data_IF_465291807211
#
_entry.id   IF_465291807211
#
_cell.length_a   1.000
_cell.length_b   1.000
_cell.length_c   1.000
_cell.angle_alpha   90.00
_cell.angle_beta   90.00
_cell.angle_gamma   90.00
#
_symmetry.space_group_name_H-M   'P 1'
#
loop_
_entity.id
_entity.type
_entity.pdbx_description
1 polymer ?
#
# COMPACT_ATOMS: atom_id res chain seq x y z
N UNK A 1 73.52 24.36 55.28
CA UNK A 1 72.97 23.78 54.20
C UNK A 1 71.89 22.64 54.40
N UNK A 2 70.61 22.47 53.95
CA UNK A 2 70.02 23.55 53.15
C UNK A 2 68.76 23.76 53.74
N UNK A 3 67.93 24.80 52.85
CA UNK A 3 66.55 25.19 53.42
C UNK A 3 65.53 24.48 52.48
N UNK A 4 64.78 23.99 52.86
CA UNK A 4 63.47 23.31 52.26
C UNK A 4 62.72 24.46 51.49
N UNK A 5 62.49 24.49 50.28
CA UNK A 5 61.46 25.72 49.66
C UNK A 5 59.95 24.70 49.35
N UNK A 6 59.05 25.17 50.14
CA UNK A 6 57.59 24.65 49.59
C UNK A 6 56.95 25.05 48.21
N UNK A 7 56.47 24.11 47.57
CA UNK A 7 56.04 24.15 46.24
C UNK A 7 55.21 24.76 46.15
N UNK A 8 54.32 25.91 45.87
CA UNK A 8 53.22 26.30 45.14
C UNK A 8 52.42 25.56 44.25
N UNK A 9 51.17 25.04 44.77
CA UNK A 9 50.40 24.21 43.23
C UNK A 9 49.76 25.50 42.93
N UNK A 10 49.82 25.70 41.90
CA UNK A 10 49.31 26.51 40.77
C UNK A 10 48.87 25.93 39.62
N UNK A 11 47.36 25.89 39.40
CA UNK A 11 46.73 25.23 38.18
C UNK A 11 45.17 25.01 38.47
N UNK A 12 44.15 25.85 39.46
CA UNK A 12 43.12 25.68 39.24
C UNK A 12 42.11 26.28 37.76
N UNK A 13 42.06 24.96 37.05
CA UNK A 13 41.05 25.16 35.94
C UNK A 13 39.83 25.89 36.57
N UNK A 14 39.49 26.89 36.04
CA UNK A 14 38.56 27.83 36.63
C UNK A 14 37.40 27.00 35.68
N UNK A 15 36.00 26.37 36.62
CA UNK A 15 34.62 25.60 35.89
C UNK A 15 34.19 26.61 35.36
N UNK A 16 34.54 28.27 35.03
CA UNK A 16 33.99 29.18 34.52
C UNK A 16 34.64 28.72 33.01
N UNK A 17 35.66 28.29 32.90
CA UNK A 17 36.42 28.52 31.81
C UNK A 17 35.90 26.53 30.79
N UNK A 18 35.71 25.99 31.95
CA UNK A 18 34.79 24.81 31.05
C UNK A 18 33.61 25.04 30.44
N UNK A 19 32.90 26.08 31.22
CA UNK A 19 31.71 26.41 30.79
C UNK A 19 31.68 27.29 29.67
N UNK A 20 32.49 27.81 29.40
CA UNK A 20 32.14 28.91 28.29
C UNK A 20 32.76 27.80 26.89
N UNK A 21 33.70 26.84 27.39
CA UNK A 21 33.87 26.26 26.11
C UNK A 21 33.13 24.90 25.80
N UNK A 22 32.46 24.50 26.66
CA UNK A 22 31.13 23.95 26.47
C UNK A 22 30.06 24.49 25.76
N UNK A 23 29.91 25.63 26.46
CA UNK A 23 28.86 26.72 25.68
C UNK A 23 29.18 26.97 24.17
N UNK A 24 30.43 27.51 23.75
CA UNK A 24 30.91 27.63 22.71
C UNK A 24 31.04 26.18 21.77
N UNK A 25 30.92 25.61 22.27
CA UNK A 25 31.15 23.86 21.45
C UNK A 25 29.10 24.17 20.98
N UNK A 26 28.18 23.93 22.25
CA UNK A 26 27.24 23.82 21.86
C UNK A 26 26.50 24.81 21.03
N UNK A 27 26.81 25.72 20.52
CA UNK A 27 26.70 27.38 19.95
C UNK A 27 27.43 27.11 18.26
N UNK A 28 28.13 26.54 18.19
CA UNK A 28 29.18 26.00 16.73
C UNK A 28 28.44 24.59 16.45
N UNK A 29 28.17 23.75 17.32
CA UNK A 29 27.16 22.66 16.67
C UNK A 29 25.93 23.24 16.17
N UNK A 30 24.99 23.70 17.11
CA UNK A 30 23.88 24.42 17.09
C UNK A 30 23.96 25.23 15.67
N UNK A 31 24.57 26.06 15.26
CA UNK A 31 24.60 26.83 14.49
C UNK A 31 24.95 26.14 12.90
N UNK A 32 26.04 24.50 12.84
CA UNK A 32 26.23 23.94 11.90
C UNK A 32 24.74 23.11 11.81
N UNK A 33 24.44 22.72 12.47
CA UNK A 33 22.73 22.16 12.34
C UNK A 33 22.20 22.55 11.88
N UNK A 34 21.57 24.18 11.95
CA UNK A 34 20.38 24.90 11.70
C UNK A 34 21.22 25.33 10.39
N UNK A 35 22.10 25.60 10.25
CA UNK A 35 22.68 25.96 8.44
C UNK A 35 22.33 24.61 7.51
N UNK A 36 22.33 23.00 8.03
CA UNK A 36 22.59 21.75 7.57
C UNK A 36 21.08 21.77 6.84
N UNK A 37 20.31 21.71 8.02
CA UNK A 37 18.96 22.14 8.06
C UNK A 37 18.26 22.86 7.34
N UNK A 38 18.41 23.91 6.99
CA UNK A 38 18.12 25.36 6.32
C UNK A 38 18.78 25.11 4.68
N UNK A 39 20.04 24.54 5.05
CA UNK A 39 20.48 24.19 3.21
C UNK A 39 19.39 22.75 2.48
N UNK A 40 19.19 21.91 3.52
CA UNK A 40 18.40 20.69 3.20
C UNK A 40 16.82 21.31 2.73
N UNK A 41 16.47 22.36 3.14
CA UNK A 41 15.04 22.78 3.42
C UNK A 41 14.86 23.64 2.51
N UNK A 42 16.39 24.39 1.53
CA UNK A 42 16.27 25.45 0.87
C UNK A 42 16.85 24.28 -0.86
N UNK A 43 16.46 23.24 -0.50
CA UNK A 43 16.91 22.24 -1.51
C UNK A 43 15.31 21.60 -1.92
N UNK A 44 14.75 21.72 -0.85
CA UNK A 44 13.12 21.35 -0.93
C UNK A 44 12.39 22.59 -1.86
N UNK A 45 13.08 23.35 -1.79
CA UNK A 45 12.44 25.04 -2.97
C UNK A 45 13.08 24.86 -4.11
N UNK A 46 12.85 23.89 -4.47
CA UNK A 46 12.56 23.95 -6.06
C UNK A 46 11.49 23.81 -6.82
N UNK A 47 11.07 25.00 -7.06
CA UNK A 47 9.82 25.09 -7.66
C UNK A 47 9.58 24.28 -8.84
N UNK A 48 9.31 22.76 -8.44
CA UNK A 48 8.77 22.23 -9.28
C UNK A 48 8.03 22.57 -10.56
N UNK A 49 8.41 23.28 -11.57
CA UNK A 49 7.89 22.86 -12.89
C UNK A 49 7.54 21.56 -13.22
N UNK A 50 6.70 20.70 -13.21
CA UNK A 50 6.06 19.10 -13.17
C UNK A 50 6.53 19.54 -14.67
N UNK A 51 7.59 18.49 -15.33
CA UNK A 51 7.97 19.04 -16.67
C UNK A 51 7.21 17.12 -16.91
N UNK A 52 6.01 17.05 -16.97
CA UNK A 52 5.37 15.91 -17.03
C UNK A 52 6.14 14.74 -17.70
N UNK A 53 6.41 13.49 -17.35
CA UNK A 53 7.33 12.40 -17.84
C UNK A 53 6.87 12.00 -19.11
N UNK A 54 7.50 12.15 -20.04
CA UNK A 54 6.97 11.94 -21.31
C UNK A 54 7.07 10.22 -21.89
N UNK A 55 6.53 9.96 -22.37
CA UNK A 55 6.43 8.18 -23.24
C UNK A 55 7.87 7.75 -23.28
N UNK A 56 8.75 8.32 -23.60
CA UNK A 56 10.18 8.32 -24.16
C UNK A 56 10.94 7.94 -22.77
N UNK A 57 10.47 9.00 -21.51
CA UNK A 57 11.01 8.64 -20.29
C UNK A 57 10.41 7.42 -19.80
N UNK A 58 9.11 7.12 -20.00
CA UNK A 58 8.28 5.62 -19.58
C UNK A 58 8.87 4.31 -20.23
N UNK A 59 9.87 4.78 -22.09
CA UNK A 59 10.27 4.03 -22.62
C UNK A 59 11.79 3.26 -21.88
N UNK A 60 12.40 4.70 -21.33
CA UNK A 60 13.60 4.25 -20.61
C UNK A 60 13.21 3.89 -19.22
N UNK A 61 12.67 3.84 -18.44
CA UNK A 61 11.99 3.45 -17.38
C UNK A 61 11.95 1.79 -17.71
N UNK A 62 10.92 1.31 -18.21
CA UNK A 62 10.55 0.20 -18.96
C UNK A 62 11.65 -0.93 -19.58
N UNK A 63 12.59 -0.13 -20.34
CA UNK A 63 14.24 -0.28 -20.70
C UNK A 63 15.13 -1.20 -19.26
N UNK A 64 14.95 0.12 -18.73
CA UNK A 64 15.83 -0.26 -17.41
C UNK A 64 15.73 -1.61 -16.50
N UNK A 65 13.69 -1.22 -15.93
CA UNK A 65 13.52 -2.42 -15.05
C UNK A 65 12.67 -3.81 -15.62
N UNK A 66 11.87 -3.23 -16.77
CA UNK A 66 10.87 -4.62 -17.00
C UNK A 66 11.51 -5.34 -18.70
N UNK A 67 12.57 -4.84 -19.00
CA UNK A 67 12.42 -5.39 -20.22
C UNK A 67 13.30 -7.00 -20.31
N UNK A 68 14.00 -6.96 -18.91
CA UNK A 68 14.61 -8.51 -18.90
C UNK A 68 13.71 -9.85 -18.82
N UNK A 69 12.44 -9.46 -18.72
CA UNK A 69 11.54 -10.66 -18.17
C UNK A 69 10.21 -10.33 -19.32
N UNK A 70 10.15 -8.89 -19.61
CA UNK A 70 9.13 -8.17 -21.22
C UNK A 70 9.44 -8.28 -21.78
N UNK A 71 10.61 -8.42 -22.18
CA UNK A 71 11.64 -8.05 -23.80
C UNK A 71 11.25 -6.66 -24.27
N UNK A 72 12.02 -6.06 -25.12
CA UNK A 72 12.32 -4.60 -25.23
C UNK A 72 10.87 -4.06 -26.21
N UNK A 73 10.27 -5.15 -27.04
CA UNK A 73 9.75 -4.62 -27.50
C UNK A 73 8.26 -5.43 -27.25
N UNK A 74 7.65 -5.52 -25.81
CA UNK A 74 6.97 -6.06 -25.31
C UNK A 74 6.07 -7.57 -25.82
N UNK A 75 7.36 -8.35 -26.31
CA UNK A 75 6.89 -9.60 -26.67
C UNK A 75 7.40 -10.54 -25.61
N UNK A 76 7.56 -10.74 -24.16
CA UNK A 76 7.62 -11.31 -23.36
C UNK A 76 9.01 -12.04 -23.59
N UNK A 77 9.34 -13.04 -22.51
CA UNK A 77 10.62 -13.73 -22.78
C UNK A 77 10.42 -15.49 -22.04
N UNK A 78 11.26 -16.10 -21.76
CA UNK A 78 11.18 -17.46 -21.09
C UNK A 78 10.76 -16.78 -19.65
N UNK A 79 11.22 -15.51 -19.12
CA UNK A 79 11.44 -15.19 -17.90
C UNK A 79 9.98 -14.34 -17.27
N UNK A 80 9.19 -14.02 -18.65
CA UNK A 80 7.66 -12.93 -18.19
C UNK A 80 7.17 -13.18 -19.50
N UNK A 81 5.56 -12.81 -19.26
CA UNK A 81 4.67 -12.73 -20.16
C UNK A 81 4.64 -11.83 -21.31
N UNK A 82 4.33 -11.94 -22.23
CA UNK A 82 3.64 -10.86 -23.29
C UNK A 82 3.15 -9.34 -22.71
N UNK A 83 3.42 -8.44 -23.03
CA UNK A 83 2.53 -7.11 -22.57
C UNK A 83 1.82 -6.96 -23.71
N UNK A 84 1.64 -7.65 -24.53
CA UNK A 84 0.86 -7.05 -25.90
C UNK A 84 -0.75 -7.15 -25.35
N UNK A 85 -1.70 -6.12 -25.90
CA UNK A 85 -2.89 -6.54 -24.98
C UNK A 85 -3.29 -5.85 -23.60
N UNK A 86 -1.87 -5.56 -22.97
CA UNK A 86 -2.21 -4.99 -21.04
C UNK A 86 -2.45 -3.70 -21.60
N UNK A 87 -2.11 -2.81 -22.18
CA UNK A 87 -2.83 -1.37 -22.41
C UNK A 87 -1.95 -0.78 -20.92
N UNK A 88 -2.16 1.04 -20.65
CA UNK A 88 -2.10 1.36 -19.28
C UNK A 88 -2.31 1.35 -18.25
N UNK A 89 -3.93 0.80 -18.16
CA UNK A 89 -5.02 0.76 -17.12
C UNK A 89 -4.17 -0.71 -16.30
N UNK A 90 -3.91 -1.54 -16.93
CA UNK A 90 -3.13 -2.75 -16.27
C UNK A 90 -1.73 -2.27 -15.81
N UNK A 91 -0.93 -1.62 -16.36
CA UNK A 91 0.23 -1.78 -16.33
C UNK A 91 0.19 -0.63 -15.05
N UNK A 92 -0.79 0.32 -15.19
CA UNK A 92 -0.62 1.36 -13.83
C UNK A 92 -1.34 0.52 -12.48
N UNK A 93 -2.20 -0.52 -12.80
CA UNK A 93 -2.70 -1.32 -11.63
C UNK A 93 -1.36 -2.07 -11.02
N UNK A 94 -0.91 -2.68 -12.08
CA UNK A 94 0.52 -3.89 -11.12
C UNK A 94 1.43 -2.87 -10.94
N UNK A 95 1.63 -1.93 -11.09
CA UNK A 95 3.03 -0.85 -10.98
C UNK A 95 2.57 -0.12 -9.46
N UNK A 96 1.36 0.42 -9.65
CA UNK A 96 0.68 1.11 -8.53
C UNK A 96 0.44 0.18 -7.15
N UNK A 97 -0.40 -0.89 -7.34
CA UNK A 97 -0.12 -1.50 -6.19
C UNK A 97 0.99 -2.61 -6.14
N UNK A 98 2.14 -2.30 -6.43
CA UNK A 98 3.59 -2.72 -6.26
C UNK A 98 3.36 -4.49 -6.16
N UNK A 99 2.68 -5.00 -6.86
CA UNK A 99 2.95 -6.24 -7.60
C UNK A 99 3.90 -6.59 -9.06
N UNK A 100 3.72 -5.53 -9.44
CA UNK A 100 5.37 -5.59 -10.15
C UNK A 100 6.42 -4.22 -10.10
N UNK A 101 7.21 -4.56 -10.02
CA UNK A 101 8.08 -5.62 -10.31
C UNK A 101 8.18 -6.59 -9.43
N UNK A 102 7.94 -7.85 -10.12
CA UNK A 102 8.00 -9.04 -9.60
C UNK A 102 9.50 -9.29 -8.77
N UNK A 103 9.62 -9.89 -7.39
CA UNK A 103 10.92 -10.07 -6.81
C UNK A 103 10.83 -11.37 -6.90
N UNK A 104 9.68 -12.32 -6.99
CA UNK A 104 9.96 -13.73 -6.47
C UNK A 104 8.91 -14.58 -7.36
N UNK A 105 8.82 -15.59 -8.10
CA UNK A 105 8.28 -16.95 -8.26
C UNK A 105 7.55 -17.21 -7.72
N UNK A 106 5.95 -17.24 -7.39
CA UNK A 106 5.23 -18.12 -6.49
C UNK A 106 3.57 -18.20 -7.02
N UNK A 107 2.65 -18.96 -5.90
CA UNK A 107 1.24 -18.83 -6.82
C UNK A 107 0.60 -17.67 -7.06
N UNK A 108 1.22 -16.44 -6.58
CA UNK A 108 0.59 -15.23 -7.09
C UNK A 108 1.39 -14.11 -6.89
N UNK A 109 1.45 -13.18 -6.90
CA UNK A 109 2.03 -12.03 -6.92
C UNK A 109 1.21 -10.72 -5.59
N UNK A 110 1.86 -11.16 -4.64
CA UNK A 110 1.28 -10.19 -3.13
C UNK A 110 1.16 -8.37 -3.78
N UNK A 111 0.69 -7.71 -2.97
CA UNK A 111 0.58 -6.19 -2.97
C UNK A 111 2.04 -5.71 -2.36
N UNK A 112 2.72 -4.91 -2.53
CA UNK A 112 3.72 -4.51 -1.72
C UNK A 112 3.77 -2.95 -2.03
N UNK A 113 4.60 -2.40 -1.46
CA UNK A 113 4.83 -0.95 -1.36
C UNK A 113 5.76 -0.51 -2.80
N UNK A 114 4.93 0.54 -3.68
CA UNK A 114 5.19 1.09 -4.94
C UNK A 114 6.62 1.03 -5.01
N UNK A 115 7.65 0.60 -5.96
CA UNK A 115 8.08 1.00 -6.51
C UNK A 115 8.89 2.40 -7.34
N UNK A 116 8.17 2.52 -7.89
CA UNK A 116 7.73 3.83 -8.90
C UNK A 116 6.93 4.75 -8.25
N UNK A 117 7.26 6.30 -8.97
CA UNK A 117 5.74 7.42 -8.26
C UNK A 117 5.15 7.45 -9.32
N UNK A 118 4.13 7.95 -9.19
CA UNK A 118 2.72 7.92 -9.98
C UNK A 118 3.36 8.37 -11.56
N UNK A 119 4.04 9.57 -11.65
CA UNK A 119 4.66 10.10 -12.56
C UNK A 119 5.18 9.05 -13.57
N UNK A 120 5.87 8.12 -12.56
CA UNK A 120 6.97 7.48 -13.37
C UNK A 120 5.74 6.23 -14.06
N UNK A 121 4.81 5.80 -13.09
CA UNK A 121 4.02 5.10 -13.17
C UNK A 121 3.20 5.20 -14.92
N UNK A 122 2.60 6.28 -14.35
CA UNK A 122 2.00 7.34 -15.80
C UNK A 122 2.59 7.15 -17.14
N UNK A 123 3.93 7.35 -17.57
CA UNK A 123 5.11 7.31 -17.98
C UNK A 123 4.84 6.03 -18.71
N UNK A 124 5.33 4.99 -17.39
CA UNK A 124 5.66 3.75 -18.04
C UNK A 124 4.13 3.11 -18.74
N UNK A 125 3.49 3.57 -18.35
CA UNK A 125 1.69 3.11 -18.81
C UNK A 125 1.54 3.32 -20.18
N UNK A 126 1.76 4.67 -20.31
CA UNK A 126 1.46 5.73 -21.38
C UNK A 126 2.64 4.90 -22.84
N UNK A 127 3.76 4.56 -22.65
CA UNK A 127 4.71 4.22 -22.89
C UNK A 127 4.30 2.28 -23.75
N UNK A 128 3.23 1.37 -22.97
CA UNK A 128 3.11 0.44 -22.66
C UNK A 128 1.74 0.50 -23.60
N UNK A 129 0.62 1.38 -23.29
CA UNK A 129 -0.57 1.84 -24.31
C UNK A 129 -0.10 2.68 -26.04
N UNK A 130 1.02 2.97 -25.88
CA UNK A 130 1.65 3.06 -27.37
C UNK A 130 2.00 2.34 -28.12
N UNK A 131 2.43 0.95 -27.35
CA UNK A 131 3.49 0.08 -28.45
C UNK A 131 2.42 -1.28 -28.36
N UNK A 132 1.79 -1.24 -27.58
CA UNK A 132 0.88 -2.66 -26.85
C UNK A 132 -1.03 -2.06 -26.45
N UNK A 133 -1.55 -1.52 -27.69
CA UNK A 133 -2.93 -0.59 -27.10
C UNK A 133 -3.54 -2.28 -25.91
N UNK A 134 -4.27 -1.87 -24.94
CA UNK A 134 -5.23 -2.52 -24.20
C UNK A 134 -6.35 -1.62 -23.44
N UNK A 135 -6.85 -1.96 -22.52
CA UNK A 135 -7.74 -1.10 -21.31
C UNK A 135 -7.05 0.08 -21.10
N UNK A 136 -8.27 0.82 -21.57
CA UNK A 136 -7.35 3.00 -21.57
C UNK A 136 -8.17 2.99 -19.57
N UNK A 137 -7.52 4.36 -19.17
CA UNK A 137 -8.35 4.57 -18.20
C UNK A 137 -10.04 5.13 -17.91
N UNK A 138 -10.64 4.77 -17.22
CA UNK A 138 -12.24 5.10 -17.26
C UNK A 138 -12.19 6.77 -16.96
N UNK A 139 -13.62 7.35 -17.41
CA UNK A 139 -14.03 8.62 -17.35
C UNK A 139 -14.12 8.48 -15.54
N UNK A 140 -13.94 10.29 -14.98
CA UNK A 140 -14.61 9.96 -14.06
C UNK A 140 -15.11 10.15 -13.10
N UNK A 141 -16.82 9.74 -14.27
CA UNK A 141 -18.01 9.14 -13.94
C UNK A 141 -17.89 8.22 -13.03
N UNK A 142 -17.36 7.09 -13.54
CA UNK A 142 -17.18 5.67 -13.06
C UNK A 142 -16.73 5.66 -11.68
N UNK A 143 -15.75 6.62 -11.45
CA UNK A 143 -15.09 6.34 -9.84
C UNK A 143 -15.39 7.53 -9.17
N UNK A 144 -16.50 7.94 -9.25
CA UNK A 144 -16.93 9.55 -8.43
C UNK A 144 -17.79 8.48 -7.07
N UNK A 145 -17.89 7.34 -7.00
CA UNK A 145 -18.23 6.63 -5.89
C UNK A 145 -20.02 7.26 -5.65
N UNK A 146 -20.77 7.70 -6.76
CA UNK A 146 -22.13 8.05 -6.52
C UNK A 146 -23.09 7.24 -7.44
N UNK A 147 -22.63 6.19 -7.99
CA UNK A 147 -23.78 5.28 -8.14
C UNK A 147 -24.92 4.92 -7.19
N UNK A 148 -25.14 3.68 -7.60
CA UNK A 148 -26.90 2.94 -6.79
C UNK A 148 -25.67 1.94 -5.93
N UNK A 149 -25.79 2.49 -4.70
CA UNK A 149 -24.81 1.68 -3.67
C UNK A 149 -25.89 -0.03 -3.53
N UNK A 150 -27.08 0.12 -4.05
CA UNK A 150 -27.97 -0.87 -3.05
C UNK A 150 -27.82 -2.04 -4.55
N UNK A 151 -28.08 -1.71 -5.98
CA UNK A 151 -27.84 -2.49 -6.89
C UNK A 151 -26.16 -3.25 -7.62
N UNK A 152 -25.01 -1.96 -6.67
CA UNK A 152 -23.93 -2.30 -6.66
C UNK A 152 -23.56 -3.92 -5.57
N UNK A 153 -24.12 -3.85 -4.56
CA UNK A 153 -23.76 -4.63 -3.47
C UNK A 153 -24.79 -6.05 -3.72
N UNK A 154 -25.85 -5.39 -4.33
CA UNK A 154 -26.84 -6.93 -5.05
C UNK A 154 -25.13 -7.40 -6.30
N UNK A 155 -25.01 -7.20 -7.10
CA UNK A 155 -24.08 -7.30 -8.12
C UNK A 155 -22.83 -7.82 -7.41
N UNK A 156 -22.07 -6.93 -6.69
CA UNK A 156 -20.64 -7.65 -6.15
C UNK A 156 -21.15 -9.01 -5.25
N UNK A 157 -22.63 -9.22 -4.67
CA UNK A 157 -23.00 -10.65 -3.92
C UNK A 157 -23.11 -11.69 -5.24
N UNK A 158 -23.66 -11.40 -6.45
CA UNK A 158 -23.53 -12.26 -7.28
C UNK A 158 -21.78 -12.41 -7.54
N UNK A 159 -21.42 -12.01 -7.88
CA UNK A 159 -20.02 -11.68 -8.92
C UNK A 159 -18.97 -12.10 -8.12
N UNK A 160 -18.88 -11.30 -7.22
CA UNK A 160 -17.16 -11.23 -6.45
C UNK A 160 -17.43 -11.65 -5.33
N UNK A 161 -18.58 -11.82 -4.41
CA UNK A 161 -18.49 -12.08 -2.72
C UNK A 161 -18.20 -13.69 -2.55
N UNK A 162 -17.95 -14.32 -3.51
CA UNK A 162 -17.84 -16.17 -3.95
C UNK A 162 -16.18 -15.70 -3.39
N UNK A 163 -15.59 -14.76 -4.25
CA UNK A 163 -13.84 -14.87 -4.02
C UNK A 163 -13.26 -13.89 -3.02
N UNK A 164 -14.15 -12.82 -2.70
CA UNK A 164 -14.00 -11.35 -1.82
C UNK A 164 -14.12 -11.99 -0.38
N UNK A 165 -15.27 -12.47 -0.48
CA UNK A 165 -16.34 -12.71 0.89
C UNK A 165 -17.33 -11.65 0.44
N UNK A 166 -18.60 -11.47 1.28
CA UNK A 166 -19.23 -10.70 1.34
C UNK A 166 -18.97 -9.35 1.92
N UNK A 167 -18.77 -9.27 2.72
CA UNK A 167 -17.88 -8.56 3.31
C UNK A 167 -16.57 -7.20 2.70
N UNK A 168 -16.50 -8.02 1.69
CA UNK A 168 -14.97 -7.90 0.90
C UNK A 168 -13.53 -7.82 1.77
N UNK A 169 -13.68 -8.95 2.63
CA UNK A 169 -12.26 -9.39 3.68
C UNK A 169 -11.55 -9.51 2.76
N UNK A 170 -11.53 -10.40 1.88
CA UNK A 170 -10.95 -11.94 0.99
C UNK A 170 -11.18 -12.88 1.41
N UNK A 171 -10.63 -14.00 0.83
CA UNK A 171 -10.94 -15.37 0.51
C UNK A 171 -9.77 -16.15 0.13
N UNK A 172 -9.28 -17.47 1.11
CA UNK A 172 -8.58 -18.55 0.16
C UNK A 172 -9.23 -19.15 -1.03
N UNK A 173 -7.94 -19.23 -2.05
CA UNK A 173 -8.37 -19.58 -3.43
C UNK A 173 -7.10 -20.97 -3.22
N UNK A 174 -7.54 -22.20 -4.18
CA UNK A 174 -6.98 -23.05 -4.44
C UNK A 174 -5.15 -23.09 -5.09
N UNK A 175 -4.66 -23.40 -4.27
CA UNK A 175 -2.87 -23.44 -4.87
C UNK A 175 -2.29 -22.48 -4.04
N UNK A 176 -2.79 -22.24 -3.20
CA UNK A 176 -1.88 -21.18 -2.31
C UNK A 176 -2.27 -19.80 -2.68
N UNK A 177 -3.20 -19.54 -3.64
CA UNK A 177 -3.77 -18.41 -4.40
C UNK A 177 -4.77 -17.07 -2.74
N UNK A 178 -4.89 -16.48 -2.95
CA UNK A 178 -5.82 -15.63 -2.26
C UNK A 178 -6.34 -14.54 -3.12
N UNK A 179 -8.07 -14.13 -2.69
CA UNK A 179 -8.75 -12.98 -3.18
C UNK A 179 -8.31 -11.83 -1.98
N UNK A 180 -7.75 -10.79 -2.33
CA UNK A 180 -7.02 -9.55 -1.64
C UNK A 180 -8.70 -9.10 -0.89
N UNK A 181 -8.56 -8.81 0.37
CA UNK A 181 -9.14 -7.49 1.01
C UNK A 181 -9.72 -6.55 0.38
N UNK A 182 -10.63 -5.70 -0.19
CA UNK A 182 -11.19 -4.62 -0.79
C UNK A 182 -11.43 -3.34 -0.16
N UNK A 183 -10.83 -3.42 1.39
CA UNK A 183 -11.33 -2.30 2.68
C UNK A 183 -10.26 -1.05 2.54
N UNK A 184 -9.24 -0.99 1.40
CA UNK A 184 -8.33 -0.35 1.90
C UNK A 184 -8.33 0.22 0.10
N UNK A 185 -8.76 -0.31 -0.66
CA UNK A 185 -8.69 0.13 -2.39
C UNK A 185 -8.87 1.25 -3.13
N UNK A 186 -8.55 1.94 -4.23
CA UNK A 186 -9.08 3.01 -4.74
C UNK A 186 -9.95 2.47 -5.52
N UNK A 187 -10.82 3.62 -5.76
CA UNK A 187 -12.06 3.35 -6.87
C UNK A 187 -11.28 3.06 -8.41
N UNK A 188 -10.15 3.47 -8.75
CA UNK A 188 -9.77 3.06 -9.75
C UNK A 188 -8.84 1.62 -9.62
N UNK A 189 -8.54 1.04 -8.62
CA UNK A 189 -7.82 -0.10 -8.75
C UNK A 189 -8.96 -0.95 -8.50
N UNK A 190 -10.47 -0.60 -7.88
CA UNK A 190 -11.30 -1.77 -8.19
C UNK A 190 -12.11 -1.58 -9.86
N UNK A 191 -12.08 -0.47 -10.28
CA UNK A 191 -12.54 -0.99 -12.21
C UNK A 191 -11.35 -1.35 -12.55
N UNK A 192 -9.88 -0.99 -12.50
CA UNK A 192 -8.77 -1.57 -13.19
C UNK A 192 -9.13 -3.37 -13.03
N UNK A 193 -9.12 -3.61 -11.53
CA UNK A 193 -9.24 -5.16 -11.50
C UNK A 193 -10.35 -5.96 -11.53
N UNK A 194 -11.44 -4.67 -11.91
CA UNK A 194 -12.65 -5.79 -12.87
C UNK A 194 -12.54 -6.00 -14.03
N UNK A 195 -11.83 -4.84 -14.89
CA UNK A 195 -11.54 -4.87 -16.26
C UNK A 195 -10.43 -5.93 -17.03
N UNK A 196 -9.05 -5.65 -15.75
CA UNK A 196 -7.95 -6.31 -16.35
C UNK A 196 -8.13 -7.85 -15.75
N UNK A 197 -8.53 -8.15 -15.12
CA UNK A 197 -8.76 -9.50 -14.47
C UNK A 197 -7.26 -10.13 -13.72
N UNK A 198 -6.84 -9.10 -12.99
CA UNK A 198 -5.51 -9.38 -12.60
C UNK A 198 -5.53 -10.93 -11.62
N UNK A 199 -4.65 -11.77 -12.14
CA UNK A 199 -3.83 -12.74 -11.62
C UNK A 199 -4.86 -14.25 -11.97
N UNK A 200 -5.98 -14.56 -11.15
CA UNK A 200 -7.27 -15.40 -11.23
C UNK A 200 -8.26 -14.70 -11.40
N UNK A 201 -8.46 -13.57 -11.09
CA UNK A 201 -10.11 -12.85 -11.03
C UNK A 201 -10.34 -13.14 -12.70
N UNK A 202 -11.60 -13.25 -12.57
CA UNK A 202 -11.88 -13.65 -14.15
C UNK A 202 -11.95 -11.91 -14.66
N UNK A 203 -11.85 -11.26 -16.04
CA UNK A 203 -12.48 -10.28 -16.62
C UNK A 203 -13.78 -10.12 -16.87
N UNK A 204 -14.38 -8.73 -16.32
CA UNK A 204 -15.50 -8.47 -16.31
C UNK A 204 -15.62 -7.00 -17.20
N UNK A 205 -15.97 -7.43 -18.72
CA UNK A 205 -16.06 -6.52 -19.49
C UNK A 205 -17.36 -6.04 -20.06
N UNK A 206 -17.73 -5.04 -20.32
CA UNK A 206 -19.08 -3.88 -20.99
C UNK A 206 -20.40 -5.16 -21.36
N UNK A 207 -19.41 -6.31 -21.67
CA UNK A 207 -20.82 -7.47 -22.00
C UNK A 207 -21.20 -7.76 -21.05
N UNK A 208 -20.68 -8.26 -19.52
CA UNK A 208 -20.92 -8.77 -18.69
C UNK A 208 -21.75 -7.73 -16.86
N UNK A 209 -20.27 -6.64 -17.20
CA UNK A 209 -20.92 -5.64 -16.55
C UNK A 209 -20.98 -4.49 -17.13
N UNK A 210 -22.05 -3.69 -17.12
CA UNK A 210 -21.53 -2.16 -17.76
C UNK A 210 -21.06 -1.03 -17.35
N UNK A 211 -20.63 -0.20 -17.77
CA UNK A 211 -19.94 1.16 -16.80
C UNK A 211 -21.11 1.29 -15.54
N UNK A 212 -22.13 1.91 -15.77
CA UNK A 212 -22.83 1.67 -14.45
C UNK A 212 -22.89 1.07 -13.56
N UNK A 213 -23.00 -0.68 -13.95
CA UNK A 213 -22.24 -1.63 -12.62
C UNK A 213 -21.66 -2.02 -12.32
N UNK A 214 -20.19 -1.16 -13.00
CA UNK A 214 -18.87 -1.42 -12.45
C UNK A 214 -19.17 0.22 -11.80
N UNK A 215 -19.26 1.25 -11.79
CA UNK A 215 -19.59 2.54 -11.11
C UNK A 215 -20.56 1.92 -9.90
N UNK A 216 -21.63 1.04 -9.91
CA UNK A 216 -22.16 0.90 -8.69
C UNK A 216 -21.73 0.37 -7.66
N UNK A 217 -21.17 -0.90 -7.93
CA UNK A 217 -20.24 -1.66 -7.52
C UNK A 217 -19.01 -0.96 -6.66
N UNK A 218 -18.10 -0.26 -7.25
CA UNK A 218 -16.89 0.63 -6.71
C UNK A 218 -17.69 1.66 -5.44
N UNK A 219 -19.15 1.98 -6.03
CA UNK A 219 -19.90 2.81 -4.79
C UNK A 219 -20.14 2.45 -4.04
N UNK A 220 -20.61 0.94 -3.93
CA UNK A 220 -21.38 -0.02 -2.60
C UNK A 220 -19.79 -0.33 -1.73
N UNK A 221 -19.17 -0.58 -2.64
CA UNK A 221 -17.44 -0.79 -2.38
C UNK A 221 -17.06 0.32 -1.40
N UNK A 222 -16.84 1.74 -1.65
CA UNK A 222 -16.78 2.54 -0.82
C UNK A 222 -17.50 3.21 0.06
N UNK A 223 -18.61 3.14 -0.16
CA UNK A 223 -19.66 3.14 0.84
C UNK A 223 -19.56 2.32 1.93
N UNK A 224 -19.22 0.80 1.65
CA UNK A 224 -18.62 -0.60 2.88
C UNK A 224 -17.41 -0.18 3.14
N UNK A 225 -16.21 0.42 3.15
CA UNK A 225 -14.72 1.24 3.66
C UNK A 225 -15.75 1.90 4.66
N UNK A 226 -16.49 3.67 4.43
CA UNK A 226 -16.90 4.00 5.45
C UNK A 226 -18.20 4.01 6.38
N UNK A 227 -18.12 2.52 6.13
CA UNK A 227 -19.50 1.80 7.12
C UNK A 227 -18.47 2.07 8.71
N UNK A 228 -19.59 2.37 9.88
CA UNK A 228 -19.10 2.11 11.15
C UNK A 228 -19.41 0.44 11.10
N UNK A 229 -18.77 -0.45 11.98
CA UNK A 229 -19.83 -1.39 12.45
C UNK A 229 -20.67 -1.10 13.37
N UNK A 230 -21.27 -2.01 13.13
CA UNK A 230 -22.69 -1.81 14.34
C UNK A 230 -22.69 -3.15 15.29
N UNK A 231 -22.99 -2.89 15.84
CA UNK A 231 -22.89 -4.03 17.34
C UNK A 231 -21.66 -4.58 17.69
N UNK A 232 -20.07 -3.56 17.81
CA UNK A 232 -19.14 -3.96 18.74
C UNK A 232 -18.24 -4.59 17.42
N UNK A 233 -17.02 -5.46 17.92
CA UNK A 233 -15.93 -5.55 17.24
C UNK A 233 -15.96 -6.34 16.16
N UNK A 234 -15.22 -6.33 15.20
CA UNK A 234 -16.06 -7.26 13.64
C UNK A 234 -15.02 -8.65 13.48
N UNK A 235 -14.20 -8.82 14.01
CA UNK A 235 -13.53 -9.71 14.17
C UNK A 235 -12.67 -9.76 12.57
N UNK A 236 -12.44 -9.41 12.02
CA UNK A 236 -12.21 -9.28 10.79
C UNK A 236 -13.24 -9.74 9.79
N UNK A 237 -14.31 -9.18 10.05
CA UNK A 237 -15.40 -9.40 9.22
C UNK A 237 -15.45 -11.01 8.51
N UNK A 238 -14.81 -11.96 9.02
CA UNK A 238 -14.99 -13.30 8.66
C UNK A 238 -16.24 -14.43 9.19
N UNK A 239 -16.94 -13.46 9.59
CA UNK A 239 -18.22 -14.38 10.40
C UNK A 239 -17.92 -15.42 11.26
N UNK A 240 -18.89 -16.44 11.55
CA UNK A 240 -18.85 -17.43 12.42
C UNK A 240 -17.85 -18.03 12.64
N UNK A 241 -16.47 -18.59 11.62
CA UNK A 241 -15.37 -18.67 12.47
C UNK A 241 -14.09 -18.09 13.15
N UNK A 242 -14.20 -16.79 13.25
CA UNK A 242 -13.49 -15.72 13.93
C UNK A 242 -14.43 -15.77 15.17
N UNK A 243 -15.66 -15.45 15.11
CA UNK A 243 -16.97 -15.22 15.98
C UNK A 243 -16.68 -16.05 17.09
N UNK A 244 -17.09 -17.96 16.33
CA UNK A 244 -17.01 -18.73 17.06
C UNK A 244 -15.58 -19.09 17.81
N UNK A 245 -14.57 -18.96 17.35
CA UNK A 245 -13.17 -18.95 17.75
C UNK A 245 -13.25 -18.11 19.36
N UNK A 246 -13.72 -16.49 19.02
CA UNK A 246 -13.55 -15.60 19.99
C UNK A 246 -14.42 -16.22 21.11
N UNK A 247 -16.15 -16.41 20.95
CA UNK A 247 -16.78 -17.27 21.86
C UNK A 247 -16.24 -18.56 22.75
N UNK A 248 -15.82 -19.26 21.94
CA UNK A 248 -14.60 -20.50 22.64
C UNK A 248 -13.42 -19.80 23.60
N UNK A 249 -12.34 -19.09 23.24
CA UNK A 249 -11.54 -18.28 23.82
C UNK A 249 -12.30 -17.88 25.44
N UNK A 250 -12.57 -16.84 25.03
CA UNK A 250 -13.49 -16.00 26.12
C UNK A 250 -14.15 -15.89 26.56
N UNK A 251 -15.28 -16.61 25.80
CA UNK A 251 -16.81 -16.78 26.56
C UNK A 251 -17.13 -18.26 27.38
N UNK A 252 -16.61 -19.36 26.58
CA UNK A 252 -16.49 -20.19 27.23
C UNK A 252 -15.44 -19.83 28.32
N UNK A 253 -14.27 -20.09 28.22
CA UNK A 253 -13.05 -19.87 29.02
C UNK A 253 -13.95 -18.86 29.92
N UNK A 254 -13.80 -17.64 29.93
CA UNK A 254 -14.61 -16.94 31.26
C UNK A 254 -15.38 -17.98 32.08
N UNK A 255 -16.44 -18.73 31.69
CA UNK A 255 -17.06 -19.54 32.21
C UNK A 255 -16.83 -20.12 32.92
N UNK A 256 -15.68 -21.24 32.56
CA UNK A 256 -14.93 -22.29 33.26
C UNK A 256 -14.07 -21.62 34.17
N UNK A 257 -13.88 -20.53 34.38
CA UNK A 257 -13.08 -19.63 34.88
C UNK A 257 -13.71 -19.09 36.43
N UNK A 258 -15.11 -18.54 36.19
CA UNK A 258 -16.21 -18.33 36.87
C UNK A 258 -16.56 -19.75 37.61
N UNK A 259 -16.74 -20.43 36.99
CA UNK A 259 -17.35 -21.77 37.63
C UNK A 259 -16.38 -22.44 38.57
N UNK A 260 -15.24 -22.65 38.03
CA UNK A 260 -13.57 -22.49 39.18
C UNK A 260 -13.36 -21.91 40.26
N UNK A 261 -13.97 -20.31 40.21
CA UNK A 261 -13.64 -19.78 41.33
C UNK A 261 -15.16 -19.69 42.05
N UNK A 262 -16.29 -20.28 41.73
CA UNK A 262 -16.98 -20.06 42.67
C UNK A 262 -16.77 -21.75 43.53
N UNK A 263 -16.55 -22.33 42.78
CA UNK A 263 -16.48 -23.85 43.58
C UNK A 263 -15.15 -24.35 44.30
N UNK A 264 -14.18 -23.16 43.84
CA UNK A 264 -13.29 -22.76 44.82
C UNK A 264 -13.09 -22.56 46.43
N UNK A 265 -14.24 -21.40 46.24
CA UNK A 265 -14.45 -20.93 47.40
C UNK A 265 -15.63 -21.52 48.54
N UNK A 266 -15.98 -22.33 47.59
CA UNK A 266 -17.27 -23.26 48.91
C UNK A 266 -16.57 -24.21 49.88
N UNK A 267 -15.64 -24.31 49.97
CA UNK A 267 -14.89 -24.38 51.24
C UNK A 267 -14.06 -23.78 52.17
#
# INVERSE_FOLDING_TARGET
MAREKKRRSSGRRSPLAAAALIGAGLMITGAVYAGATAAFAATDTQSAATSQLTVEDGKKLFTANCATCHGLDLQGTANGPSLYGVGELATEFQLSTGRMPLQMQGPQAPQKAPQFTEDQILAMAAFVQSEAPGPTFPSDHILDGKGDVSNGAELFRVNCAMCHNVAAAGGALTEGKYAPGLGETSALHMYAAMVTGPQNMPVFGDMNLSDEDKRDIISALLFQQQSVQIGGFSLGSLGPVSEGLFVWIFGIGALVAVTVWITAKSN
#
